data_IF_087006076017
#
_entry.id   IF_087006076017
#
_cell.length_a   1.000
_cell.length_b   1.000
_cell.length_c   1.000
_cell.angle_alpha   90.00
_cell.angle_beta   90.00
_cell.angle_gamma   90.00
#
_symmetry.space_group_name_H-M   'P 1'
#
loop_
_entity.id
_entity.type
_entity.pdbx_description
1 polymer ?
#
# COMPACT_ATOMS: atom_id res chain seq x y z
N UNK A 1 -8.83 26.92 16.50
CA UNK A 1 -9.87 27.69 15.85
C UNK A 1 -10.91 27.21 15.03
N UNK A 2 -11.65 25.61 15.83
CA UNK A 2 -13.18 24.96 15.14
C UNK A 2 -13.57 24.66 15.74
N UNK A 3 -13.54 24.79 17.38
CA UNK A 3 -14.33 24.10 18.44
C UNK A 3 -14.26 22.55 18.79
N UNK A 4 -13.49 22.03 17.85
CA UNK A 4 -12.71 20.75 17.98
C UNK A 4 -11.43 20.58 19.22
N UNK A 5 -11.32 19.21 19.47
CA UNK A 5 -9.92 19.14 20.86
C UNK A 5 -9.48 18.96 20.37
N UNK A 6 -8.08 19.20 20.91
CA UNK A 6 -7.12 18.77 20.25
C UNK A 6 -6.75 17.25 20.61
N UNK A 7 -7.25 16.66 21.25
CA UNK A 7 -7.35 14.92 21.51
C UNK A 7 -8.20 14.85 19.73
N UNK A 8 -9.64 15.28 19.64
CA UNK A 8 -9.97 14.47 18.61
C UNK A 8 -9.46 15.19 17.22
N UNK A 9 -8.43 16.01 17.29
CA UNK A 9 -8.04 16.51 15.75
C UNK A 9 -6.43 15.79 15.87
N UNK A 10 -6.06 14.95 17.00
CA UNK A 10 -4.95 14.05 16.44
C UNK A 10 -5.09 12.64 16.36
N UNK A 11 -6.58 12.24 17.05
CA UNK A 11 -7.44 11.50 16.53
C UNK A 11 -7.25 10.71 14.97
N UNK A 12 -7.81 12.15 14.74
CA UNK A 12 -8.05 12.26 13.31
C UNK A 12 -7.33 12.14 12.18
N UNK A 13 -5.87 12.69 12.41
CA UNK A 13 -4.87 12.79 12.04
C UNK A 13 -4.28 11.40 11.80
N UNK A 14 -4.31 10.46 12.65
CA UNK A 14 -3.98 9.13 13.43
C UNK A 14 -4.55 8.14 12.14
N UNK A 15 -6.11 8.09 12.08
CA UNK A 15 -7.23 7.39 11.59
C UNK A 15 -7.02 7.76 9.96
N UNK A 16 -6.90 8.97 9.89
CA UNK A 16 -7.02 9.30 8.17
C UNK A 16 -5.20 8.45 7.75
N UNK A 17 -4.18 8.90 8.38
CA UNK A 17 -2.99 8.75 7.98
C UNK A 17 -2.67 6.79 8.22
N UNK A 18 -3.66 6.10 9.02
CA UNK A 18 -3.68 4.67 9.18
C UNK A 18 -4.29 4.11 7.90
N UNK A 19 -5.14 4.93 7.54
CA UNK A 19 -6.19 4.35 6.41
C UNK A 19 -5.53 4.69 5.56
N UNK A 20 -4.46 5.67 4.94
CA UNK A 20 -3.74 5.63 3.37
C UNK A 20 -2.75 4.55 3.40
N UNK A 21 -1.84 4.49 4.98
CA UNK A 21 -0.73 3.61 5.05
C UNK A 21 -1.21 1.99 4.85
N UNK A 22 -2.68 1.92 5.60
CA UNK A 22 -2.55 0.40 5.04
C UNK A 22 -3.44 0.18 3.68
N UNK A 23 -4.33 0.97 2.87
CA UNK A 23 -4.19 0.90 1.67
C UNK A 23 -3.25 0.43 1.01
N UNK A 24 -2.27 1.58 1.21
CA UNK A 24 -0.99 1.15 0.21
C UNK A 24 -0.31 -0.40 0.54
N UNK A 25 -0.57 -0.43 2.00
CA UNK A 25 0.55 -1.63 2.27
C UNK A 25 -0.65 -3.03 2.19
N UNK A 26 -2.33 -2.77 1.52
CA UNK A 26 -3.38 -4.10 1.17
C UNK A 26 -2.71 -4.18 -0.15
N UNK A 27 -2.62 -3.08 -0.56
CA UNK A 27 -2.04 -3.60 -2.32
C UNK A 27 -0.36 -4.34 -2.15
N UNK A 28 0.47 -3.96 -1.68
CA UNK A 28 1.70 -4.82 -1.23
C UNK A 28 1.51 -6.38 -0.85
N UNK A 29 0.39 -6.41 0.31
CA UNK A 29 0.25 -7.99 0.23
C UNK A 29 -0.50 -8.30 -0.63
N UNK A 30 -1.60 -7.96 -1.63
CA UNK A 30 -2.24 -8.30 -3.01
C UNK A 30 -0.81 -9.05 -3.77
N UNK A 31 -0.17 -7.83 -4.29
CA UNK A 31 0.69 -8.34 -4.99
C UNK A 31 1.66 -9.10 -4.66
N UNK A 32 1.88 -9.38 -3.46
CA UNK A 32 2.64 -10.63 -2.97
C UNK A 32 1.84 -11.85 -2.89
N UNK A 33 0.47 -12.34 -2.73
CA UNK A 33 -0.27 -13.08 -2.99
C UNK A 33 -0.34 -13.16 -4.48
N UNK A 34 -0.36 -12.42 -5.28
CA UNK A 34 -0.28 -12.96 -7.12
C UNK A 34 1.10 -13.70 -6.96
N UNK A 35 1.98 -13.07 -6.74
CA UNK A 35 2.96 -13.62 -6.76
C UNK A 35 3.38 -15.14 -5.74
N UNK A 36 2.93 -15.46 -4.99
CA UNK A 36 2.63 -16.78 -4.37
C UNK A 36 1.71 -17.70 -5.10
N UNK A 37 0.90 -17.16 -6.27
CA UNK A 37 -0.07 -17.94 -7.03
C UNK A 37 0.94 -18.07 -8.02
N UNK A 38 1.74 -17.49 -8.65
CA UNK A 38 2.13 -17.12 -9.85
C UNK A 38 3.76 -18.52 -9.44
N UNK A 39 3.75 -18.12 -8.39
CA UNK A 39 4.81 -19.64 -7.98
C UNK A 39 4.39 -21.10 -7.79
N UNK A 40 3.18 -21.27 -8.14
CA UNK A 40 2.80 -22.67 -7.49
C UNK A 40 2.29 -22.74 -5.76
N UNK A 41 2.76 -22.13 -5.36
CA UNK A 41 2.45 -21.95 -3.35
C UNK A 41 1.54 -22.03 -2.80
N UNK A 42 0.62 -21.04 -3.73
CA UNK A 42 -0.93 -21.13 -2.86
C UNK A 42 -2.01 -20.48 -3.69
N UNK A 43 -2.87 -21.50 -4.02
CA UNK A 43 -4.26 -20.78 -4.96
C UNK A 43 -4.74 -19.45 -4.09
N UNK A 44 -5.09 -18.93 -5.07
CA UNK A 44 -5.60 -17.36 -3.98
C UNK A 44 -7.16 -17.47 -3.76
N UNK A 45 -7.38 -18.02 -2.28
CA UNK A 45 -7.79 -18.72 -1.59
C UNK A 45 -7.52 -19.32 0.05
N UNK A 46 -8.68 -18.92 0.81
CA UNK A 46 -8.26 -18.42 1.99
C UNK A 46 -8.17 -19.93 2.70
N UNK A 47 -8.33 -20.70 2.20
CA UNK A 47 -8.06 -22.19 2.96
C UNK A 47 -7.90 -23.12 2.39
N UNK A 48 -6.68 -23.08 1.23
CA UNK A 48 -5.97 -23.92 0.36
C UNK A 48 -4.71 -23.77 -0.06
N UNK A 49 -4.00 -25.65 -0.39
CA UNK A 49 -2.68 -25.53 -0.79
C UNK A 49 -3.01 -25.91 -2.13
N UNK A 50 -2.03 -25.67 -2.68
CA UNK A 50 -1.99 -26.57 -4.73
C UNK A 50 -1.81 -27.93 -4.36
N UNK A 51 -0.96 -28.29 -3.35
CA UNK A 51 -0.68 -29.34 -2.43
C UNK A 51 -1.75 -29.55 -1.57
N UNK A 52 -1.92 -30.45 -1.62
CA UNK A 52 -3.10 -31.68 -0.09
C UNK A 52 -2.63 -31.49 0.73
N UNK A 53 -1.65 -31.48 1.42
CA UNK A 53 -1.11 -30.98 2.79
C UNK A 53 -2.48 -29.92 3.19
N UNK A 54 -2.67 -30.38 4.33
CA UNK A 54 -3.26 -30.04 5.36
C UNK A 54 -2.48 -28.74 6.45
N UNK A 55 -2.25 -27.92 5.55
CA UNK A 55 -1.52 -26.90 6.69
C UNK A 55 -2.66 -25.85 6.62
N UNK A 56 -3.38 -25.72 7.83
CA UNK A 56 -3.79 -23.87 8.64
C UNK A 56 -4.17 -23.39 7.69
N UNK A 57 -5.84 -23.67 8.06
CA UNK A 57 -7.10 -22.65 7.22
C UNK A 57 -6.35 -21.38 8.19
N UNK A 58 -6.12 -20.43 7.96
CA UNK A 58 -5.98 -19.13 7.84
C UNK A 58 -4.67 -18.22 7.39
N UNK A 59 -4.08 -18.65 6.24
CA UNK A 59 -2.89 -17.84 5.94
C UNK A 59 -3.07 -16.23 5.39
N UNK A 60 -4.22 -16.52 4.72
CA UNK A 60 -4.42 -14.42 4.13
C UNK A 60 -4.77 -13.86 5.44
N UNK A 61 -6.05 -14.57 6.25
CA UNK A 61 -6.69 -13.32 7.33
C UNK A 61 -5.21 -13.12 8.43
N UNK A 62 -4.83 -14.10 8.68
CA UNK A 62 -3.30 -14.11 9.60
C UNK A 62 -2.51 -12.73 8.68
N UNK A 63 -2.29 -12.85 7.52
CA UNK A 63 -1.83 -11.96 6.76
C UNK A 63 -1.99 -10.81 7.31
N UNK A 64 -3.48 -10.60 6.64
CA UNK A 64 -4.25 -9.31 6.72
C UNK A 64 -4.25 -8.43 8.41
N UNK A 65 -4.55 -9.50 9.44
CA UNK A 65 -4.20 -8.94 10.60
C UNK A 65 -2.77 -8.44 11.08
N UNK A 66 -1.72 -9.56 10.69
CA UNK A 66 -0.81 -9.00 10.91
C UNK A 66 -0.07 -8.03 10.25
N UNK A 67 -0.07 -7.22 8.78
CA UNK A 67 -0.11 -6.43 8.29
C UNK A 67 -0.95 -5.18 8.52
N UNK A 68 -1.98 -5.39 9.08
CA UNK A 68 -2.78 -4.10 9.39
C UNK A 68 -2.13 -3.67 10.68
N UNK A 69 -1.90 -4.48 11.76
CA UNK A 69 -1.62 -4.55 13.12
C UNK A 69 -0.23 -4.03 13.32
N UNK A 70 0.93 -4.57 12.61
CA UNK A 70 2.82 -3.67 11.65
C UNK A 70 2.03 -2.41 11.76
N UNK A 71 1.46 -1.72 10.78
CA UNK A 71 1.14 -0.54 9.82
C UNK A 71 0.27 0.03 11.36
N UNK A 72 -0.62 -0.12 11.71
CA UNK A 72 -1.58 0.76 12.98
C UNK A 72 -0.19 0.79 13.72
N UNK A 73 0.55 0.06 14.41
CA UNK A 73 1.44 -0.14 15.89
C UNK A 73 2.80 0.94 15.30
N UNK A 74 2.85 0.78 13.87
CA UNK A 74 4.31 1.81 13.44
C UNK A 74 3.93 3.10 13.78
N UNK A 75 2.89 3.50 13.17
CA UNK A 75 2.13 4.58 13.17
C UNK A 75 1.77 5.10 14.86
N UNK A 76 0.90 4.53 15.69
CA UNK A 76 1.02 4.78 17.01
C UNK A 76 2.27 5.31 17.32
N UNK A 77 3.70 4.04 16.89
CA UNK A 77 4.79 4.63 18.08
C UNK A 77 5.45 6.35 17.22
N UNK A 78 5.50 6.47 15.88
CA UNK A 78 5.73 7.77 15.59
C UNK A 78 4.66 8.76 16.32
N UNK A 79 3.61 8.30 15.96
CA UNK A 79 2.31 9.80 17.03
C UNK A 79 2.80 9.73 18.06
N UNK A 80 3.28 8.99 19.17
CA UNK A 80 3.91 9.04 20.15
C UNK A 80 5.12 9.54 20.89
N UNK A 81 6.24 9.34 19.69
CA UNK A 81 7.12 9.84 19.70
C UNK A 81 7.39 11.82 19.40
N UNK A 82 6.36 12.21 18.64
CA UNK A 82 5.98 13.44 17.80
C UNK A 82 4.49 14.30 18.49
N UNK A 83 3.95 13.25 19.42
CA UNK A 83 2.63 13.82 20.07
C UNK A 83 1.93 15.19 19.93
N UNK A 84 2.82 15.99 20.50
CA UNK A 84 2.55 17.44 20.74
C UNK A 84 2.62 18.33 19.19
N UNK A 85 3.30 17.72 18.35
CA UNK A 85 3.95 18.73 17.05
C UNK A 85 2.74 17.61 15.96
N UNK A 86 2.13 17.20 16.33
CA UNK A 86 1.50 16.34 15.30
C UNK A 86 -0.04 17.13 14.38
N UNK A 87 -0.55 18.21 15.33
CA UNK A 87 -1.45 18.90 14.69
C UNK A 87 -1.09 20.49 14.94
N UNK A 88 -1.67 21.23 14.06
CA UNK A 88 -1.72 22.68 14.27
C UNK A 88 -3.22 23.13 14.78
N UNK A 89 -2.91 24.67 14.97
CA UNK A 89 -4.57 25.41 15.72
C UNK A 89 -5.30 25.35 14.39
N UNK A 90 -4.94 25.48 12.74
CA UNK A 90 -5.71 24.94 11.63
C UNK A 90 -6.29 24.05 11.19
N UNK A 91 -4.66 22.87 11.29
CA UNK A 91 -5.31 22.16 10.79
C UNK A 91 -5.18 20.45 11.30
N UNK A 92 -6.24 19.76 11.17
CA UNK A 92 -6.25 17.95 11.97
C UNK A 92 -5.42 16.90 10.45
N UNK A 93 -5.05 17.21 9.73
CA UNK A 93 -4.55 16.65 8.39
C UNK A 93 -2.54 16.91 9.16
N UNK A 94 -2.47 18.10 9.89
CA UNK A 94 -0.73 18.03 10.07
C UNK A 94 -0.36 19.05 9.48
N UNK A 95 0.91 19.42 9.80
CA UNK A 95 1.80 20.98 8.74
C UNK A 95 2.98 20.08 8.29
N UNK A 96 2.79 20.79 7.37
CA UNK A 96 4.86 20.73 7.27
C UNK A 96 5.66 21.96 7.41
N UNK A 97 6.53 21.57 8.87
CA UNK A 97 7.41 22.71 8.67
C UNK A 97 9.26 21.65 9.01
N UNK A 98 9.58 22.62 9.26
CA UNK A 98 11.02 22.18 9.68
C UNK A 98 10.85 21.42 11.28
N UNK A 99 10.10 21.56 11.75
CA UNK A 99 9.81 20.60 13.18
C UNK A 99 9.26 19.79 13.23
N UNK A 100 8.42 19.50 12.20
CA UNK A 100 7.56 18.11 12.01
C UNK A 100 8.11 17.28 11.11
N UNK A 101 9.36 17.57 10.46
CA UNK A 101 10.07 16.55 9.56
C UNK A 101 10.35 15.21 9.91
N UNK A 102 10.39 15.74 11.19
CA UNK A 102 10.77 14.27 11.89
C UNK A 102 9.74 13.27 12.12
N UNK A 103 8.46 13.71 12.07
CA UNK A 103 6.96 13.04 12.61
C UNK A 103 6.90 12.45 10.61
N UNK A 104 6.67 13.94 9.63
CA UNK A 104 5.87 12.69 8.48
C UNK A 104 7.61 12.03 7.66
N UNK A 105 8.87 12.65 8.06
CA UNK A 105 9.69 11.62 7.42
C UNK A 105 9.80 10.22 6.91
N UNK A 106 9.54 9.34 8.86
CA UNK A 106 9.22 7.94 9.05
C UNK A 106 7.76 7.47 8.18
N UNK A 107 6.73 8.44 7.73
CA UNK A 107 5.35 7.60 7.49
C UNK A 107 5.81 8.03 6.03
N UNK A 108 6.12 9.04 5.55
CA UNK A 108 6.38 8.77 4.09
C UNK A 108 7.50 7.52 3.34
N UNK A 109 8.65 7.31 4.34
CA UNK A 109 9.30 6.40 3.93
C UNK A 109 8.56 4.49 4.14
N UNK A 110 7.96 4.56 5.04
CA UNK A 110 6.88 3.71 5.33
C UNK A 110 5.84 3.26 4.21
N UNK A 111 5.33 4.24 3.69
CA UNK A 111 4.77 4.67 2.21
C UNK A 111 5.03 4.01 1.22
N UNK A 112 6.00 4.64 0.96
CA UNK A 112 7.07 4.90 0.03
C UNK A 112 7.36 3.25 -0.22
N UNK A 113 7.98 2.57 0.63
CA UNK A 113 8.63 1.65 0.77
C UNK A 113 7.54 0.33 0.68
N UNK A 114 6.80 0.48 1.21
CA UNK A 114 5.13 -0.52 1.14
C UNK A 114 4.98 -0.17 -0.55
N UNK A 115 4.66 0.71 -1.30
CA UNK A 115 4.53 1.31 -2.55
C UNK A 115 5.57 0.22 -3.36
N UNK A 116 6.90 0.77 -3.17
CA UNK A 116 7.98 -0.16 -4.12
C UNK A 116 7.99 -1.51 -3.80
N UNK A 117 7.76 -2.30 -2.92
CA UNK A 117 6.95 -3.44 -2.60
C UNK A 117 6.33 -4.47 -3.08
N UNK A 118 4.85 -3.50 -3.12
CA UNK A 118 4.22 -3.49 -4.35
C UNK A 118 4.35 -3.52 -5.62
N UNK A 119 4.87 -3.01 -6.22
CA UNK A 119 5.66 -2.34 -7.67
C UNK A 119 6.56 -3.73 -8.22
N UNK A 120 7.71 -3.95 -6.82
CA UNK A 120 8.38 -4.86 -7.06
C UNK A 120 7.90 -6.29 -7.48
N UNK A 121 6.67 -6.78 -6.62
CA UNK A 121 5.98 -8.06 -6.85
C UNK A 121 5.16 -8.09 -8.05
N UNK A 122 4.41 -7.05 -8.29
CA UNK A 122 3.52 -7.12 -9.60
C UNK A 122 4.45 -6.91 -10.80
N UNK A 123 5.43 -5.90 -11.03
CA UNK A 123 6.54 -6.26 -11.89
C UNK A 123 7.04 -7.78 -11.98
N UNK A 124 7.93 -8.68 -10.89
CA UNK A 124 8.08 -9.92 -11.32
C UNK A 124 7.07 -10.77 -11.93
N UNK A 125 5.90 -10.39 -11.44
CA UNK A 125 4.89 -11.44 -11.89
C UNK A 125 4.21 -11.09 -13.24
N UNK A 126 3.56 -9.87 -13.56
CA UNK A 126 3.80 -9.38 -15.01
C UNK A 126 5.23 -10.20 -16.26
N UNK A 127 6.25 -10.06 -15.58
CA UNK A 127 7.55 -10.66 -16.21
C UNK A 127 7.18 -12.26 -16.37
N UNK A 128 7.04 -13.03 -15.36
CA UNK A 128 6.54 -14.41 -15.39
C UNK A 128 5.09 -14.95 -16.30
N UNK A 129 4.26 -14.00 -16.19
CA UNK A 129 2.79 -14.22 -16.87
C UNK A 129 3.52 -14.08 -18.59
N UNK A 130 4.17 -13.39 -18.56
CA UNK A 130 4.59 -12.36 -20.44
C UNK A 130 5.43 -13.35 -20.99
N UNK A 131 6.41 -14.07 -20.03
CA UNK A 131 7.64 -14.76 -20.42
C UNK A 131 8.02 -16.01 -20.38
N UNK A 132 7.39 -16.67 -19.30
CA UNK A 132 7.30 -18.36 -19.12
C UNK A 132 5.82 -19.28 -19.64
N UNK A 133 6.12 -19.88 -20.80
CA UNK A 133 4.98 -20.49 -21.46
C UNK A 133 4.72 -21.86 -20.59
N UNK A 134 5.55 -22.61 -20.27
CA UNK A 134 5.48 -23.45 -19.57
C UNK A 134 4.15 -23.07 -17.90
N UNK A 135 4.66 -21.96 -17.16
CA UNK A 135 3.38 -21.27 -16.30
C UNK A 135 1.94 -21.20 -17.23
N UNK A 136 1.98 -20.68 -18.01
CA UNK A 136 0.68 -20.57 -18.90
C UNK A 136 0.02 -21.91 -18.98
N UNK A 137 0.92 -23.08 -19.61
CA UNK A 137 0.16 -24.81 -19.62
C UNK A 137 -0.27 -24.82 -18.64
N UNK A 138 0.72 -25.00 -17.43
CA UNK A 138 0.04 -25.26 -15.79
C UNK A 138 -0.96 -24.68 -15.52
N UNK A 139 -1.08 -23.47 -15.79
CA UNK A 139 -2.31 -22.67 -15.16
C UNK A 139 -3.23 -23.42 -15.91
N UNK A 140 -3.19 -23.52 -17.07
CA UNK A 140 -4.64 -23.97 -17.96
C UNK A 140 -4.79 -25.39 -17.90
N UNK A 141 -4.15 -26.12 -17.14
CA UNK A 141 -4.20 -27.64 -17.14
C UNK A 141 -4.83 -27.22 -15.19
N UNK A 142 -4.92 -26.44 -14.76
CA UNK A 142 -5.36 -26.58 -13.37
C UNK A 142 -6.49 -25.82 -13.65
N UNK A 143 -6.57 -24.50 -14.51
CA UNK A 143 -7.77 -24.45 -14.73
C UNK A 143 -9.14 -25.01 -15.34
N UNK A 144 -8.53 -26.45 -16.07
CA UNK A 144 -9.98 -27.36 -16.93
C UNK A 144 -9.73 -27.71 -15.87
N UNK A 145 -9.40 -28.33 -14.79
CA UNK A 145 -10.27 -29.54 -13.59
C UNK A 145 -11.14 -29.17 -12.23
N UNK A 146 -10.98 -27.21 -12.34
CA UNK A 146 -11.57 -26.49 -11.38
C UNK A 146 -12.83 -25.92 -11.48
N UNK A 147 -13.65 -25.51 -10.89
CA UNK A 147 -15.31 -24.88 -10.80
C UNK A 147 -15.09 -23.61 -11.71
N UNK A 148 -16.08 -23.38 -12.55
CA UNK A 148 -15.75 -21.93 -12.92
C UNK A 148 -15.40 -20.49 -12.02
N UNK A 149 -15.98 -20.57 -11.00
CA UNK A 149 -15.85 -19.68 -9.42
C UNK A 149 -14.56 -19.22 -9.63
N UNK A 150 -13.88 -20.45 -9.15
CA UNK A 150 -12.35 -20.47 -8.80
C UNK A 150 -11.52 -19.77 -9.78
N UNK A 151 -11.66 -20.13 -11.20
CA UNK A 151 -11.17 -19.54 -12.53
C UNK A 151 -11.23 -18.22 -12.53
N UNK A 152 -12.61 -17.31 -12.43
CA UNK A 152 -12.88 -16.10 -12.67
C UNK A 152 -11.95 -15.29 -11.31
N UNK A 153 -11.76 -16.34 -10.16
CA UNK A 153 -10.99 -15.65 -8.88
C UNK A 153 -9.46 -15.57 -9.57
N UNK A 154 -8.52 -16.38 -9.95
CA UNK A 154 -7.47 -16.53 -10.43
C UNK A 154 -7.17 -15.14 -11.64
N UNK A 155 -8.13 -15.86 -12.78
CA UNK A 155 -8.32 -14.82 -13.58
C UNK A 155 -8.31 -13.20 -13.40
N UNK A 156 -9.13 -13.17 -11.90
CA UNK A 156 -8.94 -11.54 -11.70
C UNK A 156 -8.12 -10.88 -11.29
N UNK A 157 -7.02 -11.73 -10.59
CA UNK A 157 -5.49 -11.56 -9.48
C UNK A 157 -4.57 -11.52 -10.36
N UNK A 158 -5.01 -11.99 -11.51
CA UNK A 158 -4.01 -11.83 -12.85
C UNK A 158 -4.25 -10.37 -13.85
N UNK A 159 -5.42 -10.11 -13.75
CA UNK A 159 -6.14 -8.76 -14.58
C UNK A 159 -5.66 -7.60 -13.70
N UNK A 160 -5.66 -7.62 -11.76
CA UNK A 160 -5.70 -6.69 -11.29
C UNK A 160 -3.66 -6.29 -11.35
N UNK A 161 -2.49 -7.11 -11.77
CA UNK A 161 -1.09 -7.12 -11.26
C UNK A 161 -0.98 -5.71 -11.51
N UNK A 162 -1.28 -4.83 -12.61
CA UNK A 162 -1.09 -3.41 -13.60
C UNK A 162 -1.49 -2.51 -12.43
N UNK A 163 -2.56 -2.84 -11.90
CA UNK A 163 -3.60 -2.31 -10.92
C UNK A 163 -2.80 -1.90 -9.38
N UNK A 164 -1.86 -3.70 -8.81
CA UNK A 164 -1.43 -3.25 -7.94
C UNK A 164 -0.26 -2.47 -7.81
N UNK A 165 0.85 -2.55 -8.82
CA UNK A 165 1.80 -1.46 -9.41
C UNK A 165 1.24 0.08 -9.12
N UNK A 166 0.23 0.56 -9.76
CA UNK A 166 -0.02 1.91 -9.66
C UNK A 166 -0.97 2.21 -8.75
N UNK A 167 -1.67 1.37 -8.48
CA UNK A 167 -2.57 2.54 -6.98
C UNK A 167 -1.88 2.36 -5.84
N UNK A 168 -0.91 1.90 -5.50
CA UNK A 168 -0.18 2.08 -4.04
C UNK A 168 0.43 3.52 -4.36
N UNK A 169 1.27 4.22 -5.56
CA UNK A 169 1.51 5.69 -5.72
C UNK A 169 0.48 6.35 -6.08
N UNK A 170 -0.76 6.26 -6.63
CA UNK A 170 -1.75 7.23 -6.59
C UNK A 170 -2.22 7.52 -5.08
N UNK A 171 -2.47 6.32 -4.14
CA UNK A 171 -2.51 6.64 -2.83
C UNK A 171 -1.69 7.84 -1.91
N UNK A 172 -0.47 7.22 -2.47
CA UNK A 172 0.45 8.07 -1.62
C UNK A 172 0.81 9.48 -2.61
N UNK A 173 0.41 9.59 -3.73
CA UNK A 173 0.49 11.25 -4.45
C UNK A 173 -1.01 11.46 -3.30
N UNK A 174 -1.87 11.37 -3.64
CA UNK A 174 -3.18 11.09 -3.28
C UNK A 174 -3.08 11.54 -2.09
N UNK A 175 -2.54 11.34 -0.66
CA UNK A 175 -2.45 11.45 0.68
C UNK A 175 -1.64 12.75 0.52
N UNK A 176 -0.32 12.55 0.07
CA UNK A 176 0.29 13.81 0.17
C UNK A 176 -0.17 15.29 -0.46
N UNK A 177 -1.03 14.93 -1.40
CA UNK A 177 -1.59 16.19 -2.01
C UNK A 177 -2.81 16.82 -0.96
N UNK A 178 -3.47 15.81 -0.09
CA UNK A 178 -4.55 15.91 0.69
C UNK A 178 -3.81 16.98 1.92
N UNK A 179 -2.62 16.36 2.28
CA UNK A 179 -2.01 16.91 3.46
C UNK A 179 -1.55 18.85 3.14
N UNK A 180 -0.76 18.59 1.65
CA UNK A 180 -0.37 20.15 1.05
C UNK A 180 -1.42 20.95 0.85
N UNK A 181 -2.51 20.46 0.22
CA UNK A 181 -3.75 21.35 0.23
C UNK A 181 -4.55 21.89 1.55
N UNK A 182 -3.87 21.12 2.59
CA UNK A 182 -4.24 21.47 3.75
C UNK A 182 -3.68 22.56 4.15
N UNK A 183 -2.06 22.64 4.27
CA UNK A 183 -0.77 23.25 4.61
C UNK A 183 -0.91 24.33 3.82
N UNK A 184 -1.61 24.11 2.10
CA UNK A 184 -0.71 25.54 1.36
C UNK A 184 -0.91 26.64 1.78
N UNK A 185 -1.79 27.08 3.01
CA UNK A 185 -2.04 28.57 3.45
C UNK A 185 -1.03 28.71 3.86
N UNK A 186 -0.21 28.14 4.65
CA UNK A 186 0.60 28.94 5.52
C UNK A 186 1.96 28.69 4.87
N UNK A 187 2.50 27.56 4.31
CA UNK A 187 3.54 27.46 4.11
C UNK A 187 4.41 26.88 2.11
N UNK A 188 4.03 27.53 1.16
CA UNK A 188 3.65 27.25 0.05
C UNK A 188 5.28 27.10 -0.37
N UNK A 189 6.35 27.19 -0.05
CA UNK A 189 7.59 27.19 -0.55
C UNK A 189 8.07 25.47 -0.27
N UNK A 190 7.96 25.08 0.92
CA UNK A 190 8.51 23.97 1.42
C UNK A 190 7.30 22.73 1.01
N UNK A 191 6.50 23.27 0.62
CA UNK A 191 5.26 22.08 0.08
C UNK A 191 5.38 21.97 -1.47
N UNK A 192 6.20 23.20 -2.07
CA UNK A 192 6.83 23.16 -3.79
C UNK A 192 7.98 22.21 -3.68
N UNK A 193 8.72 22.09 -2.77
CA UNK A 193 9.71 21.35 -2.89
C UNK A 193 9.41 19.66 -2.48
N UNK A 194 8.33 19.50 -1.78
CA UNK A 194 7.96 18.24 -2.20
C UNK A 194 7.44 17.31 -3.02
N UNK A 195 6.44 18.27 -3.42
CA UNK A 195 5.88 17.85 -4.68
C UNK A 195 6.92 17.94 -5.48
N UNK A 196 7.58 18.41 -5.80
CA UNK A 196 8.68 18.37 -7.39
C UNK A 196 9.48 17.15 -6.54
N UNK A 197 9.97 16.93 -5.61
CA UNK A 197 10.80 15.48 -5.17
C UNK A 197 10.10 14.13 -5.61
N UNK A 198 8.43 14.60 -4.76
CA UNK A 198 7.54 13.42 -5.44
C UNK A 198 7.29 13.32 -6.77
N UNK A 199 7.10 14.44 -7.73
CA UNK A 199 6.80 14.09 -9.07
C UNK A 199 8.28 13.60 -9.58
N UNK A 200 9.35 13.87 -9.24
CA UNK A 200 10.17 13.33 -9.86
C UNK A 200 10.61 11.62 -9.73
N UNK A 201 10.08 11.36 -8.43
CA UNK A 201 10.13 10.03 -8.11
C UNK A 201 8.83 8.90 -9.54
N UNK A 202 7.67 9.68 -9.13
CA UNK A 202 6.71 9.29 -10.11
C UNK A 202 6.99 9.16 -11.53
N UNK A 203 7.68 10.03 -12.01
CA UNK A 203 7.48 10.46 -13.36
C UNK A 203 9.08 9.35 -13.82
N UNK A 204 9.72 9.12 -12.92
CA UNK A 204 10.59 8.10 -13.13
C UNK A 204 10.51 6.59 -13.16
N UNK A 205 9.64 6.63 -12.42
CA UNK A 205 9.16 5.04 -12.13
C UNK A 205 8.09 4.90 -13.75
N UNK A 206 7.15 5.65 -14.36
CA UNK A 206 6.51 5.82 -15.25
C UNK A 206 6.79 4.69 -16.31
N UNK A 207 8.50 5.65 -16.57
CA UNK A 207 9.07 5.24 -18.03
C UNK A 207 9.96 3.92 -17.42
N UNK A 208 10.21 3.68 -15.99
CA UNK A 208 10.30 2.02 -16.14
C UNK A 208 9.18 1.09 -17.05
N UNK A 209 8.16 1.52 -17.06
CA UNK A 209 7.00 0.61 -17.32
C UNK A 209 6.76 0.88 -18.76
N UNK A 210 7.41 1.83 -19.91
CA UNK A 210 7.12 2.06 -21.30
C UNK A 210 8.45 1.03 -21.67
#
# INVERSE_FOLDING_TARGET
MFGISELDCRWAFYVITACYSMGIAFFALEAFNAFELVSIKHPNAWTTTFSECVCGKSVLAARTLLTSSIVCGALLVILASMYTESTSTWSCLGTFSSVTIDLWSPILLLNVCSALIATAFSYRNLVTFKYLPHYQESVENYLGAVSLHRKNEVEKCQRDLAFTAIGPWLLVSYWQLLVISNDWVTHSLVNWYDYSFFSLVERKMILIFY
#
